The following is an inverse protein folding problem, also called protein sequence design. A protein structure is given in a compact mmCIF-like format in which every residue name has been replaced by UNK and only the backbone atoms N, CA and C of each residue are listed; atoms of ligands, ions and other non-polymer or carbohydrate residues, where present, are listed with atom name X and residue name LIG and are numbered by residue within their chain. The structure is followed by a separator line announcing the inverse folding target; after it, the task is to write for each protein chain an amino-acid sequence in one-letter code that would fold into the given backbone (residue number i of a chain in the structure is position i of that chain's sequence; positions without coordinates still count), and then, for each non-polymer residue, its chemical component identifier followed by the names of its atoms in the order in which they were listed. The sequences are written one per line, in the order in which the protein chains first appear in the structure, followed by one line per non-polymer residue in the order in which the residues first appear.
data_IF_780480931703
#
_entry.id   IF_780480931703
#
_cell.length_a   1.000
_cell.length_b   1.000
_cell.length_c   1.000
_cell.angle_alpha   90.00
_cell.angle_beta   90.00
_cell.angle_gamma   90.00
#
_symmetry.space_group_name_H-M   'P 1'
#
loop_
_entity.id
_entity.type
_entity.pdbx_description
1 polymer ?
#
# COMPACT_ATOMS: atom_id res chain seq x y z
N UNK A 1 -11.08 -29.56 5.21
CA UNK A 1 -11.80 -29.09 6.20
C UNK A 1 -12.19 -27.50 5.62
N UNK A 2 -11.28 -26.68 6.05
CA UNK A 2 -10.99 -25.46 5.90
C UNK A 2 -11.72 -24.79 4.29
N UNK A 3 -11.10 -25.06 3.28
CA UNK A 3 -11.37 -25.16 2.06
C UNK A 3 -12.95 -25.04 2.25
N UNK A 4 -13.65 -25.88 2.31
CA UNK A 4 -14.82 -26.18 2.12
C UNK A 4 -16.08 -25.20 3.33
N UNK A 5 -15.07 -24.67 4.18
CA UNK A 5 -15.94 -23.55 5.68
C UNK A 5 -15.47 -22.73 4.42
N UNK A 6 -14.98 -21.89 4.02
CA UNK A 6 -14.36 -20.89 3.25
C UNK A 6 -15.23 -20.77 1.97
N UNK A 7 -15.49 -21.87 0.81
CA UNK A 7 -16.31 -22.25 -0.04
C UNK A 7 -18.04 -21.54 0.69
N UNK A 8 -18.00 -22.18 1.41
CA UNK A 8 -19.69 -21.81 2.03
C UNK A 8 -19.81 -20.59 2.48
N UNK A 9 -18.55 -19.55 3.11
CA UNK A 9 -18.67 -18.24 3.53
C UNK A 9 -18.33 -17.61 2.05
N UNK A 10 -17.81 -17.74 0.98
CA UNK A 10 -17.93 -16.60 -0.21
C UNK A 10 -19.11 -16.91 -0.49
N UNK A 11 -20.02 -18.40 -0.86
CA UNK A 11 -21.40 -18.49 -1.58
C UNK A 11 -22.35 -17.19 -0.42
N UNK A 12 -21.97 -17.10 1.09
CA UNK A 12 -23.08 -16.43 1.67
C UNK A 12 -22.15 -15.05 1.08
N UNK A 13 -21.71 -14.76 0.88
CA UNK A 13 -20.81 -13.08 0.57
C UNK A 13 -20.27 -12.86 2.26
N UNK A 14 -20.17 -13.59 3.19
CA UNK A 14 -19.34 -13.28 4.04
C UNK A 14 -17.84 -13.02 4.25
N UNK A 15 -17.23 -12.17 3.39
CA UNK A 15 -15.73 -12.06 3.10
C UNK A 15 -14.79 -11.73 4.45
N UNK A 16 -15.59 -10.75 5.55
CA UNK A 16 -14.68 -10.88 6.78
C UNK A 16 -14.60 -12.13 7.16
N UNK A 17 -15.58 -13.06 7.25
CA UNK A 17 -15.15 -15.08 7.80
C UNK A 17 -13.91 -15.87 6.61
N UNK A 18 -13.90 -15.31 5.74
CA UNK A 18 -12.95 -16.14 4.33
C UNK A 18 -11.48 -15.51 5.15
N UNK A 19 -11.33 -14.13 5.50
CA UNK A 19 -10.04 -13.68 6.11
C UNK A 19 -9.59 -14.03 7.37
N UNK A 20 -10.41 -13.88 8.18
CA UNK A 20 -10.40 -15.45 9.76
C UNK A 20 -9.98 -16.47 9.52
N UNK A 21 -10.84 -16.98 8.38
CA UNK A 21 -10.42 -18.75 8.26
C UNK A 21 -9.16 -18.92 7.47
N UNK A 22 -8.97 -18.05 6.68
CA UNK A 22 -7.30 -17.77 5.92
C UNK A 22 -6.39 -17.98 7.04
N UNK A 23 -6.55 -17.05 7.81
CA UNK A 23 -5.38 -17.08 8.54
C UNK A 23 -4.90 -18.04 9.20
N UNK A 24 -5.96 -18.78 9.55
CA UNK A 24 -6.02 -20.53 10.58
C UNK A 24 -5.92 -21.64 9.41
N UNK A 25 -6.07 -21.02 8.58
CA UNK A 25 -5.78 -22.13 7.16
C UNK A 25 -4.38 -22.29 6.67
N UNK A 26 -4.10 -20.93 6.37
CA UNK A 26 -2.32 -21.05 6.26
C UNK A 26 -1.70 -21.41 7.65
N UNK A 27 -1.89 -20.90 8.72
CA UNK A 27 -0.71 -21.52 9.73
C UNK A 27 -0.98 -23.28 10.02
N UNK A 28 -2.44 -23.97 9.60
CA UNK A 28 -2.47 -24.92 9.27
C UNK A 28 -1.30 -25.57 8.34
N UNK A 29 -1.49 -25.10 6.92
CA UNK A 29 -0.59 -25.46 5.68
C UNK A 29 0.86 -25.54 6.04
N UNK A 30 1.03 -24.57 6.68
CA UNK A 30 2.92 -23.90 7.31
C UNK A 30 3.17 -25.13 7.89
N UNK A 31 2.46 -25.37 8.81
CA UNK A 31 2.47 -26.84 9.89
C UNK A 31 3.10 -27.52 8.84
N UNK A 32 1.69 -28.20 8.30
CA UNK A 32 2.33 -29.14 7.37
C UNK A 32 2.97 -29.44 6.49
N UNK A 33 3.67 -27.92 5.19
CA UNK A 33 4.68 -28.03 4.90
C UNK A 33 6.33 -28.36 5.88
N UNK A 34 6.14 -27.46 6.96
CA UNK A 34 7.06 -27.92 8.14
C UNK A 34 7.32 -29.16 8.79
N UNK A 35 6.39 -30.02 8.56
CA UNK A 35 6.05 -31.53 9.13
C UNK A 35 6.53 -32.60 7.85
N UNK A 36 6.52 -32.19 6.43
CA UNK A 36 6.58 -33.17 5.27
C UNK A 36 8.23 -32.57 5.13
N UNK A 37 8.48 -31.21 5.49
CA UNK A 37 10.20 -31.06 5.05
C UNK A 37 11.07 -31.80 6.49
N UNK A 38 10.60 -31.63 7.28
CA UNK A 38 11.17 -33.01 8.75
C UNK A 38 11.39 -34.16 8.24
N UNK A 39 10.08 -35.09 8.05
CA UNK A 39 9.93 -35.97 7.72
C UNK A 39 11.18 -36.18 6.35
N UNK A 40 11.50 -35.75 5.49
CA UNK A 40 12.21 -35.18 4.15
C UNK A 40 13.48 -35.48 4.80
N UNK A 41 13.68 -34.71 5.92
CA UNK A 41 15.26 -34.02 6.19
C UNK A 41 15.87 -35.96 6.82
N UNK A 42 14.86 -36.57 8.07
CA UNK A 42 14.91 -38.03 8.55
C UNK A 42 14.62 -38.56 8.04
N UNK A 43 13.93 -38.85 6.50
CA UNK A 43 14.49 -39.82 5.15
C UNK A 43 15.83 -39.96 4.59
N UNK A 44 16.47 -38.94 4.30
CA UNK A 44 17.65 -38.42 3.78
C UNK A 44 18.72 -38.77 4.83
N UNK A 45 18.29 -38.11 5.91
CA UNK A 45 19.70 -38.71 7.28
C UNK A 45 19.53 -40.42 7.42
N UNK A 46 18.64 -41.37 7.05
CA UNK A 46 18.55 -42.58 7.27
C UNK A 46 19.23 -43.10 6.05
N UNK A 47 19.54 -42.32 4.73
CA UNK A 47 20.09 -42.64 3.76
C UNK A 47 21.82 -42.33 3.96
N UNK A 48 22.50 -42.87 4.64
CA UNK A 48 23.91 -42.12 4.55
C UNK A 48 24.55 -43.75 3.98
N UNK A 49 25.48 -43.48 3.00
CA UNK A 49 26.31 -44.06 2.23
C UNK A 49 27.13 -45.59 3.01
N UNK A 50 27.17 -46.65 3.72
CA UNK A 50 27.63 -47.49 3.97
C UNK A 50 28.16 -47.86 2.94
N UNK A 51 29.56 -47.19 2.83
CA UNK A 51 30.66 -47.90 2.14
C UNK A 51 30.87 -49.38 2.45
N UNK A 52 30.26 -49.77 1.68
CA UNK A 52 30.26 -51.92 1.72
C UNK A 52 30.31 -52.69 0.38
N UNK A 53 30.52 -53.22 -0.44
CA UNK A 53 30.53 -54.07 -1.88
C UNK A 53 29.73 -54.38 -1.67
N UNK A 54 28.31 -54.73 -2.17
CA UNK A 54 27.66 -55.61 -3.02
C UNK A 54 26.46 -54.73 -4.01
N UNK A 55 26.68 -55.62 -5.01
CA UNK A 55 25.89 -54.29 -6.33
C UNK A 55 24.50 -55.00 -6.31
N UNK A 56 23.44 -54.39 -6.05
CA UNK A 56 22.18 -54.31 -5.88
C UNK A 56 21.34 -53.16 -6.57
N UNK A 57 21.44 -53.53 -7.75
CA UNK A 57 20.07 -52.59 -8.45
C UNK A 57 18.63 -52.76 -7.88
N UNK A 58 18.16 -52.53 -7.45
CA UNK A 58 17.20 -52.16 -7.60
C UNK A 58 16.52 -50.63 -6.19
N UNK A 59 15.48 -49.91 -6.53
CA UNK A 59 14.62 -49.15 -5.83
C UNK A 59 15.06 -47.45 -5.41
N UNK A 60 14.94 -47.15 -6.22
CA UNK A 60 15.04 -45.37 -6.08
C UNK A 60 13.44 -45.71 -6.67
N UNK A 61 12.76 -45.80 -6.14
CA UNK A 61 10.90 -45.34 -6.18
C UNK A 61 10.98 -44.61 -5.29
N UNK A 62 10.71 -43.44 -5.49
CA UNK A 62 10.00 -42.37 -4.57
C UNK A 62 8.66 -42.59 -3.92
N UNK A 63 8.12 -43.10 -2.93
CA UNK A 63 6.83 -44.10 -2.20
C UNK A 63 5.72 -42.57 -2.72
N UNK A 64 4.98 -43.93 -3.40
CA UNK A 64 3.79 -42.75 -4.46
C UNK A 64 3.11 -42.01 -3.59
N UNK A 65 3.24 -42.39 -2.25
CA UNK A 65 2.29 -41.66 -1.04
C UNK A 65 2.65 -40.47 -0.46
N UNK A 66 3.95 -40.61 -0.76
CA UNK A 66 5.07 -39.07 -0.43
C UNK A 66 4.56 -37.87 -1.13
N UNK A 67 4.24 -38.57 -2.69
CA UNK A 67 3.89 -37.45 -3.66
C UNK A 67 2.92 -36.89 -4.07
N UNK A 68 1.82 -38.01 -3.10
CA UNK A 68 0.18 -37.62 -2.87
C UNK A 68 -0.07 -36.68 -1.74
N UNK A 69 0.70 -36.55 -1.02
CA UNK A 69 0.37 -35.86 0.56
C UNK A 69 0.68 -34.44 0.03
N UNK A 70 1.96 -34.47 -0.61
CA UNK A 70 2.44 -33.18 -1.17
C UNK A 70 1.85 -32.18 -2.60
N UNK A 71 1.19 -33.09 -3.39
CA UNK A 71 0.27 -32.30 -3.88
C UNK A 71 -1.15 -32.32 -3.44
N UNK A 72 -1.44 -33.12 -2.37
CA UNK A 72 -2.74 -32.21 -1.54
C UNK A 72 -2.14 -30.98 -1.02
N UNK A 73 -0.83 -31.16 -0.27
CA UNK A 73 -0.73 -29.64 0.41
C UNK A 73 -0.82 -28.60 -0.23
N UNK A 74 -0.24 -28.77 -1.91
CA UNK A 74 0.04 -27.73 -2.80
C UNK A 74 -1.52 -27.62 -3.50
N UNK A 75 -2.33 -28.21 -3.94
CA UNK A 75 -3.74 -27.58 -3.75
C UNK A 75 -4.82 -27.19 -3.08
N UNK A 76 -4.17 -27.41 -1.65
CA UNK A 76 -4.89 -27.12 -0.64
C UNK A 76 -4.93 -25.14 -0.50
N UNK A 77 -3.09 -24.91 -0.81
CA UNK A 77 -2.73 -24.10 -0.66
C UNK A 77 -2.90 -22.59 -1.93
N UNK A 78 -3.27 -23.80 -3.09
CA UNK A 78 -3.92 -23.19 -4.08
C UNK A 78 -4.91 -22.71 -4.14
N UNK A 79 -5.36 -23.80 -3.48
CA UNK A 79 -7.39 -23.44 -3.17
C UNK A 79 -7.20 -21.80 -1.78
N UNK A 80 -6.38 -21.65 -1.19
CA UNK A 80 -6.39 -21.11 0.06
C UNK A 80 -5.89 -19.66 -0.61
N UNK A 81 -4.56 -19.23 -1.40
CA UNK A 81 -4.31 -17.88 -1.92
C UNK A 81 -5.19 -17.82 -2.95
N UNK A 82 -6.16 -18.54 -3.69
CA UNK A 82 -7.37 -18.20 -4.12
C UNK A 82 -8.27 -17.31 -3.36
N UNK A 83 -9.01 -17.96 -2.68
CA UNK A 83 -9.95 -17.37 -1.57
C UNK A 83 -9.62 -16.15 -1.01
N UNK A 84 -8.05 -16.08 -0.59
CA UNK A 84 -7.96 -15.09 0.11
C UNK A 84 -7.37 -13.83 -1.04
N UNK A 85 -7.31 -14.18 -2.27
CA UNK A 85 -6.94 -13.29 -3.35
C UNK A 85 -8.73 -12.91 -3.50
N UNK A 86 -9.18 -13.00 -3.41
CA UNK A 86 -10.92 -12.62 -3.97
C UNK A 86 -11.06 -12.40 -2.68
N UNK A 87 -11.21 -12.52 -1.37
CA UNK A 87 -11.34 -11.23 -0.26
C UNK A 87 -10.67 -10.21 -0.44
N UNK A 88 -9.57 -10.40 -0.99
CA UNK A 88 -8.55 -8.94 -0.86
C UNK A 88 -9.29 -8.04 -2.60
N UNK A 89 -10.04 -8.83 -3.38
CA UNK A 89 -10.56 -8.19 -4.11
C UNK A 89 -12.05 -7.10 -3.79
N UNK A 90 -12.76 -8.03 -3.44
CA UNK A 90 -14.10 -7.60 -2.83
C UNK A 90 -13.57 -6.30 -1.57
N UNK A 91 -12.89 -6.51 -0.96
CA UNK A 91 -12.23 -5.63 -0.06
C UNK A 91 -11.27 -4.24 -0.55
N UNK A 92 -11.62 -4.17 -2.08
CA UNK A 92 -10.85 -2.85 -3.14
C UNK A 92 -9.30 -2.87 -2.97
N UNK A 93 -8.76 -4.04 -2.33
CA UNK A 93 -7.13 -3.79 -1.98
C UNK A 93 -6.59 -4.81 -3.53
N UNK A 94 -6.78 -4.25 -4.71
CA UNK A 94 -6.62 -4.70 -5.39
C UNK A 94 -4.78 -5.24 -5.36
N UNK A 95 -3.90 -4.14 -5.23
CA UNK A 95 -2.45 -4.96 -5.16
C UNK A 95 -1.95 -6.02 -4.31
N UNK A 96 -3.06 -6.05 -3.13
CA UNK A 96 -2.91 -7.43 -2.50
C UNK A 96 -3.29 -8.47 -2.86
N UNK A 97 -4.24 -8.36 -3.88
CA UNK A 97 -5.22 -9.67 -4.31
C UNK A 97 -4.25 -9.84 -5.75
N UNK A 98 -3.53 -9.25 -6.25
CA UNK A 98 -2.64 -10.04 -7.27
C UNK A 98 -1.36 -10.84 -6.95
N UNK A 99 -0.62 -10.26 -5.96
CA UNK A 99 0.73 -10.49 -5.23
C UNK A 99 0.07 -11.91 -4.83
N UNK A 100 -1.31 -12.25 -4.42
CA UNK A 100 -1.54 -13.70 -3.67
C UNK A 100 -1.83 -14.30 -4.75
N UNK A 101 -2.58 -13.83 -5.80
CA UNK A 101 -3.16 -14.50 -7.61
C UNK A 101 -1.76 -15.19 -8.27
N UNK A 102 -0.58 -14.17 -8.40
CA UNK A 102 0.42 -14.92 -9.09
C UNK A 102 1.15 -15.71 -8.22
N UNK A 103 0.96 -16.03 -7.12
CA UNK A 103 1.33 -17.30 -5.88
C UNK A 103 0.54 -18.74 -6.43
N UNK A 104 -0.67 -18.65 -6.81
CA UNK A 104 -1.16 -19.84 -7.29
C UNK A 104 -0.57 -20.54 -8.62
N UNK A 105 -0.32 -21.67 -8.05
CA UNK A 105 -0.14 -22.84 -9.16
C UNK A 105 -0.92 -23.26 -9.63
N UNK A 106 -1.32 -23.07 -11.07
CA UNK A 106 -2.43 -23.28 -12.00
C UNK A 106 -2.36 -24.87 -11.78
N UNK A 107 -1.36 -25.58 -11.83
CA UNK A 107 -1.22 -27.30 -12.20
C UNK A 107 -1.92 -28.14 -11.28
N UNK A 108 -1.67 -27.07 -9.91
CA UNK A 108 -2.30 -27.79 -8.13
C UNK A 108 -3.89 -27.17 -8.26
N UNK A 109 -4.12 -26.37 -8.84
CA UNK A 109 -5.85 -25.95 -8.86
C UNK A 109 -6.57 -26.63 -9.38
N UNK A 110 -7.52 -28.06 -9.23
CA UNK A 110 -8.20 -28.80 -9.79
C UNK A 110 -9.49 -28.09 -9.93
N UNK A 111 -9.28 -27.67 -10.96
CA UNK A 111 -10.82 -26.85 -11.92
C UNK A 111 -11.44 -27.50 -12.28
N UNK A 112 -12.92 -27.46 -11.92
CA UNK A 112 -13.46 -26.11 -11.28
C UNK A 112 -13.91 -26.35 -9.84
N UNK A 113 -13.25 -25.46 -9.18
CA UNK A 113 -13.86 -25.44 -7.65
C UNK A 113 -14.11 -24.35 -7.39
N UNK A 114 -14.12 -22.96 -7.74
CA UNK A 114 -14.92 -21.54 -7.46
C UNK A 114 -14.59 -20.66 -9.06
N UNK A 115 -14.13 -20.69 -9.61
CA UNK A 115 -14.19 -20.25 -11.11
C UNK A 115 -13.10 -20.83 -11.70
N UNK A 116 -13.25 -20.46 -13.40
CA UNK A 116 -12.59 -21.45 -14.20
C UNK A 116 -11.34 -20.47 -14.62
N UNK A 117 -10.15 -20.94 -15.21
CA UNK A 117 -8.82 -21.02 -15.20
C UNK A 117 -9.12 -19.42 -16.11
N UNK A 118 -10.31 -19.01 -16.88
CA UNK A 118 -10.02 -17.78 -17.73
C UNK A 118 -10.58 -16.58 -16.74
N UNK A 119 -11.27 -16.90 -15.63
CA UNK A 119 -12.05 -15.80 -14.89
C UNK A 119 -10.55 -15.53 -14.09
N UNK A 120 -9.80 -16.26 -13.50
CA UNK A 120 -8.60 -16.23 -12.77
C UNK A 120 -7.69 -15.75 -13.51
N UNK A 121 -7.46 -15.78 -14.87
CA UNK A 121 -6.90 -14.39 -16.18
C UNK A 121 -7.42 -13.26 -15.77
N UNK A 122 -8.68 -13.04 -16.07
CA UNK A 122 -9.70 -11.97 -15.50
C UNK A 122 -9.41 -10.95 -14.70
N UNK A 123 -9.66 -11.97 -13.88
CA UNK A 123 -8.65 -11.16 -12.48
C UNK A 123 -7.41 -10.83 -12.20
N UNK A 124 -6.76 -11.06 -12.23
CA UNK A 124 -5.27 -11.16 -12.24
C UNK A 124 -4.94 -10.37 -13.15
N UNK A 125 -5.27 -10.11 -14.58
CA UNK A 125 -5.04 -8.95 -15.40
C UNK A 125 -5.08 -7.58 -14.92
N UNK A 126 -6.68 -7.46 -14.80
CA UNK A 126 -6.97 -6.49 -14.74
C UNK A 126 -6.68 -5.58 -13.45
N UNK A 127 -6.61 -6.46 -11.79
CA UNK A 127 -6.01 -5.93 -10.92
C UNK A 127 -4.31 -5.84 -11.00
N UNK A 128 -4.11 -6.57 -12.07
CA UNK A 128 -2.37 -6.51 -12.19
C UNK A 128 -2.11 -5.01 -13.08
N UNK A 129 -2.92 -4.40 -14.14
CA UNK A 129 -2.94 -2.78 -15.06
C UNK A 129 -3.66 -2.29 -13.75
N UNK A 130 -4.49 -2.17 -12.60
CA UNK A 130 -4.68 -1.10 -12.03
C UNK A 130 -3.31 -1.25 -11.01
N UNK A 131 -2.98 -1.93 -10.69
CA UNK A 131 -2.00 -2.13 -8.90
C UNK A 131 -0.24 -2.04 -9.59
N UNK A 132 -0.07 -2.92 -10.48
CA UNK A 132 2.03 -2.57 -10.67
C UNK A 132 1.97 -1.53 -11.78
N UNK A 133 3.13 -1.12 -12.06
CA UNK A 133 4.24 0.00 -12.25
C UNK A 133 4.50 -1.69 -13.55
N UNK A 134 5.45 -0.42 -14.89
CA UNK A 134 5.77 -1.25 -15.84
C UNK A 134 6.91 -2.31 -15.54
N UNK A 135 7.80 -1.99 -14.74
CA UNK A 135 8.85 -2.92 -14.62
C UNK A 135 8.10 -4.15 -13.65
N UNK A 136 7.13 -3.99 -12.50
CA UNK A 136 6.72 -4.99 -12.02
C UNK A 136 6.08 -5.72 -12.63
N UNK A 137 5.05 -5.26 -13.90
CA UNK A 137 4.13 -6.10 -14.78
C UNK A 137 4.96 -6.96 -15.45
N UNK A 138 6.03 -6.58 -16.18
CA UNK A 138 7.09 -7.33 -17.07
C UNK A 138 8.06 -8.54 -16.16
N UNK A 139 8.29 -7.99 -14.82
CA UNK A 139 8.86 -9.11 -14.02
C UNK A 139 7.59 -10.03 -13.19
N UNK A 140 6.72 -9.78 -13.07
CA UNK A 140 5.80 -10.34 -11.93
C UNK A 140 4.87 -10.92 -13.10
N UNK A 141 4.39 -10.54 -14.02
CA UNK A 141 3.41 -11.20 -14.71
C UNK A 141 3.73 -12.17 -16.07
N UNK A 142 4.48 -10.92 -17.06
CA UNK A 142 5.28 -11.75 -18.63
C UNK A 142 6.09 -12.25 -18.11
N UNK A 143 7.29 -12.09 -17.53
CA UNK A 143 8.27 -13.54 -17.41
C UNK A 143 7.84 -14.60 -16.10
N UNK A 144 6.60 -14.12 -15.49
CA UNK A 144 6.09 -15.60 -14.62
C UNK A 144 5.40 -16.72 -15.77
N UNK A 145 6.11 -18.09 -15.26
CA UNK A 145 5.70 -19.04 -16.11
C UNK A 145 3.88 -19.28 -15.71
N UNK A 146 3.69 -19.03 -14.23
CA UNK A 146 2.75 -19.56 -13.76
C UNK A 146 1.17 -18.86 -14.37
N UNK A 147 1.45 -17.31 -14.47
CA UNK A 147 0.68 -16.57 -14.59
C UNK A 147 0.50 -16.39 -16.42
N UNK A 148 1.37 -16.48 -17.17
CA UNK A 148 1.47 -17.18 -18.69
C UNK A 148 0.59 -18.49 -18.67
N UNK A 149 0.69 -19.31 -18.10
CA UNK A 149 -0.50 -20.35 -18.38
C UNK A 149 -1.41 -20.23 -17.85
N UNK A 150 -2.28 -18.95 -17.49
CA UNK A 150 -3.18 -18.72 -16.82
C UNK A 150 -3.98 -17.64 -18.33
N UNK A 151 -2.63 -17.07 -18.41
CA UNK A 151 -3.32 -16.37 -19.94
C UNK A 151 -3.63 -16.90 -21.23
N UNK A 152 -2.62 -17.87 -21.58
CA UNK A 152 -3.07 -19.08 -22.57
C UNK A 152 -4.73 -18.95 -22.68
N UNK A 153 -5.51 -19.16 -21.86
CA UNK A 153 -6.85 -19.08 -22.28
C UNK A 153 -7.18 -18.25 -22.70
N UNK A 154 -6.70 -17.02 -22.74
CA UNK A 154 -7.40 -15.57 -23.33
C UNK A 154 -6.42 -14.96 -23.70
N UNK A 155 -6.57 -15.06 -25.06
CA UNK A 155 -4.96 -14.11 -25.50
C UNK A 155 -5.28 -12.62 -25.48
N UNK A 156 -6.44 -11.93 -25.43
CA UNK A 156 -6.91 -10.84 -25.68
C UNK A 156 -6.37 -9.98 -24.75
N UNK A 157 -6.70 -10.85 -23.20
CA UNK A 157 -5.57 -10.17 -22.17
C UNK A 157 -4.51 -10.06 -21.93
N UNK A 158 -3.79 -10.87 -22.99
CA UNK A 158 -2.18 -10.82 -23.28
C UNK A 158 -1.50 -9.62 -24.19
N UNK A 159 -2.49 -9.56 -24.87
CA UNK A 159 -2.65 -8.34 -25.95
C UNK A 159 -2.90 -7.11 -24.99
N UNK A 160 -3.70 -6.88 -24.38
CA UNK A 160 -4.16 -5.90 -23.27
C UNK A 160 -2.63 -5.60 -22.76
N UNK A 161 -2.16 -6.53 -21.90
CA UNK A 161 -0.92 -6.13 -20.94
C UNK A 161 0.06 -5.91 -21.64
N UNK A 162 0.64 -6.70 -22.85
CA UNK A 162 1.79 -6.32 -24.33
C UNK A 162 1.59 -4.78 -24.39
N UNK A 163 0.46 -4.30 -25.01
CA UNK A 163 -0.08 -2.34 -25.37
C UNK A 163 0.40 -2.04 -23.81
N UNK A 164 -0.25 -1.84 -22.62
CA UNK A 164 0.12 -1.44 -21.63
C UNK A 164 1.74 -1.43 -21.34
N UNK A 165 2.50 -2.88 -21.32
CA UNK A 165 4.02 -2.70 -21.31
C UNK A 165 4.62 -1.54 -22.52
N UNK A 166 4.00 -1.54 -23.85
CA UNK A 166 4.56 -0.73 -24.98
C UNK A 166 4.13 0.80 -24.89
N UNK A 167 3.01 1.25 -23.97
CA UNK A 167 2.58 2.17 -23.66
C UNK A 167 1.62 2.60 -24.94
N UNK A 168 0.52 1.73 -25.64
CA UNK A 168 -0.12 1.96 -26.42
C UNK A 168 -1.33 2.47 -25.96
N UNK A 169 -1.53 3.04 -24.78
CA UNK A 169 -2.79 3.54 -24.59
C UNK A 169 -4.59 3.38 -25.45
N UNK A 170 -4.06 4.01 -26.39
CA UNK A 170 -5.28 4.18 -27.21
C UNK A 170 -5.88 2.33 -27.37
N UNK A 171 -4.92 1.73 -27.95
CA UNK A 171 -5.62 0.26 -28.14
C UNK A 171 -5.63 -0.65 -26.72
N UNK A 172 -5.29 -0.45 -25.68
CA UNK A 172 -5.59 -0.47 -24.28
C UNK A 172 -7.26 -0.39 -23.94
N UNK A 173 -7.51 0.98 -24.13
CA UNK A 173 -8.78 1.62 -24.03
C UNK A 173 -9.81 0.81 -24.90
N UNK A 174 -9.48 0.77 -26.15
CA UNK A 174 -10.35 -0.29 -27.18
C UNK A 174 -10.67 -1.84 -26.25
N UNK A 175 -9.52 -2.05 -26.59
CA UNK A 175 -9.78 -4.05 -25.88
C UNK A 175 -10.38 -3.64 -24.52
N UNK A 176 -10.32 -2.89 -23.66
CA UNK A 176 -10.91 -2.64 -22.51
C UNK A 176 -12.30 -1.95 -22.47
N UNK A 177 -12.72 -1.68 -23.59
CA UNK A 177 -13.96 -1.29 -23.85
C UNK A 177 -14.99 -2.27 -24.53
N UNK A 178 -14.21 -3.05 -25.52
CA UNK A 178 -14.56 -4.39 -26.06
C UNK A 178 -14.96 -5.53 -24.88
N UNK A 179 -14.28 -5.93 -23.93
CA UNK A 179 -14.58 -6.82 -22.89
C UNK A 179 -15.41 -6.30 -21.85
N UNK A 180 -15.56 -5.15 -21.53
CA UNK A 180 -16.47 -4.44 -20.57
C UNK A 180 -17.84 -5.08 -20.13
N UNK A 181 -18.59 -5.98 -21.46
CA UNK A 181 -19.82 -5.78 -21.39
C UNK A 181 -19.46 -7.69 -20.37
N UNK A 182 -18.28 -8.13 -20.73
CA UNK A 182 -17.86 -9.64 -20.08
C UNK A 182 -17.44 -9.24 -18.71
N UNK A 183 -17.13 -8.30 -18.14
CA UNK A 183 -16.58 -8.06 -16.98
C UNK A 183 -17.82 -7.98 -15.53
N UNK A 184 -18.65 -6.83 -16.63
CA UNK A 184 -20.21 -6.81 -15.75
C UNK A 184 -20.71 -8.07 -15.82
N UNK A 185 -20.75 -8.92 -17.00
CA UNK A 185 -21.71 -10.05 -16.10
C UNK A 185 -20.67 -10.80 -15.00
N UNK A 186 -19.75 -10.52 -14.84
CA UNK A 186 -19.39 -11.51 -13.95
C UNK A 186 -19.60 -11.28 -12.32
N UNK A 187 -20.26 -12.10 -11.82
CA UNK A 187 -20.76 -11.89 -10.38
C UNK A 187 -19.86 -11.40 -8.86
N UNK A 188 -18.64 -11.61 -9.31
CA UNK A 188 -17.39 -11.02 -7.87
C UNK A 188 -16.54 -9.98 -8.98
N UNK A 189 -17.02 -9.68 -10.20
CA UNK A 189 -15.98 -7.52 -10.92
C UNK A 189 -16.87 -7.10 -10.80
N UNK A 190 -18.10 -7.62 -11.22
CA UNK A 190 -19.06 -6.10 -11.57
C UNK A 190 -19.36 -5.34 -10.88
N UNK A 191 -19.13 -5.44 -9.43
CA UNK A 191 -19.39 -3.62 -8.87
C UNK A 191 -17.49 -3.56 -8.71
N UNK A 192 -16.87 -4.00 -9.35
CA UNK A 192 -15.12 -3.39 -9.10
C UNK A 192 -14.76 -2.86 -10.64
N UNK A 193 -15.64 -3.11 -11.51
CA UNK A 193 -15.25 -2.69 -12.72
C UNK A 193 -14.89 -0.89 -13.04
N UNK A 194 -15.97 -0.39 -12.77
CA UNK A 194 -15.98 0.85 -12.82
C UNK A 194 -15.04 1.66 -12.01
N UNK A 195 -14.44 1.44 -10.82
CA UNK A 195 -13.49 1.73 -9.83
C UNK A 195 -12.18 1.42 -10.21
N UNK A 196 -11.78 -0.05 -10.85
CA UNK A 196 -10.72 -0.54 -11.90
C UNK A 196 -10.55 0.28 -13.11
N UNK A 197 -11.28 0.41 -13.74
CA UNK A 197 -11.37 1.42 -14.96
C UNK A 197 -11.20 2.87 -14.67
N UNK A 198 -11.44 3.62 -13.71
CA UNK A 198 -11.31 4.71 -13.16
C UNK A 198 -9.44 4.77 -12.93
N UNK A 199 -9.00 3.71 -11.77
CA UNK A 199 -7.50 3.61 -11.87
C UNK A 199 -6.94 3.37 -12.77
N UNK A 200 -6.93 2.85 -13.59
CA UNK A 200 -6.46 2.50 -15.00
C UNK A 200 -6.22 3.50 -16.17
N UNK A 201 -7.35 4.27 -16.01
CA UNK A 201 -7.18 5.57 -17.17
C UNK A 201 -6.52 6.46 -16.58
N UNK A 202 -6.55 6.93 -15.27
CA UNK A 202 -5.70 7.70 -13.96
C UNK A 202 -4.49 7.33 -14.81
N UNK A 203 -4.04 5.60 -14.32
CA UNK A 203 -2.65 5.59 -14.57
C UNK A 203 -2.01 5.57 -15.89
N UNK A 204 -3.13 5.52 -16.79
CA UNK A 204 -2.35 5.50 -17.93
C UNK A 204 -2.22 7.27 -18.51
N UNK A 205 -3.14 7.86 -18.18
CA UNK A 205 -2.44 9.49 -17.98
C UNK A 205 -1.29 9.83 -17.76
N UNK A 206 -0.60 9.18 -15.93
CA UNK A 206 0.57 9.48 -15.73
C UNK A 206 1.70 8.73 -16.27
N UNK A 207 1.21 7.69 -16.91
CA UNK A 207 2.53 6.78 -17.21
C UNK A 207 2.33 7.23 -18.92
N UNK A 208 1.60 7.76 -19.69
CA UNK A 208 1.67 8.83 -20.73
C UNK A 208 2.29 10.17 -20.72
N UNK A 209 2.54 10.43 -19.22
CA UNK A 209 2.86 12.14 -19.63
C UNK A 209 4.35 11.84 -18.82
N UNK A 210 4.99 10.53 -17.97
CA UNK A 210 5.73 10.65 -17.47
C UNK A 210 7.47 11.15 -18.31
N UNK A 211 7.50 10.62 -19.79
CA UNK A 211 8.46 11.06 -20.65
C UNK A 211 8.23 12.66 -21.10
N UNK A 212 7.22 13.00 -20.77
CA UNK A 212 7.34 14.11 -21.61
C UNK A 212 7.79 15.40 -20.73
N UNK A 213 8.29 16.56 -20.93
CA UNK A 213 8.65 17.48 -20.32
C UNK A 213 7.06 19.02 -20.68
N UNK A 214 6.79 18.47 -22.04
CA UNK A 214 5.87 19.32 -22.49
C UNK A 214 4.82 18.50 -23.56
N UNK A 215 3.65 18.75 -23.38
CA UNK A 215 2.36 17.78 -24.11
C UNK A 215 1.61 18.73 -24.81
N UNK A 216 0.68 18.06 -25.94
CA UNK A 216 -0.47 18.36 -26.43
C UNK A 216 -1.32 18.03 -25.91
N UNK A 217 -2.52 19.02 -26.10
CA UNK A 217 -3.92 17.90 -25.42
C UNK A 217 -4.70 17.74 -26.47
N UNK A 218 -4.75 18.21 -27.36
CA UNK A 218 -5.08 17.54 -28.58
C UNK A 218 -4.84 16.04 -29.34
N UNK A 219 -3.41 16.24 -29.22
CA UNK A 219 -2.98 14.85 -29.80
C UNK A 219 -3.19 14.01 -28.32
N UNK A 220 -2.94 14.26 -27.10
CA UNK A 220 -3.50 13.76 -26.38
C UNK A 220 -4.69 13.09 -25.94
N UNK A 221 -5.75 13.93 -26.61
CA UNK A 221 -7.33 13.70 -26.63
C UNK A 221 -7.36 12.76 -27.26
N UNK A 222 -6.83 12.76 -28.84
CA UNK A 222 -6.83 11.52 -29.95
C UNK A 222 -6.72 10.37 -28.92
N UNK A 223 -5.53 10.01 -28.30
CA UNK A 223 -4.74 8.70 -28.17
C UNK A 223 -6.04 7.98 -26.92
N UNK A 224 -6.67 9.18 -25.97
CA UNK A 224 -7.38 8.49 -24.89
C UNK A 224 -8.42 8.49 -25.74
N UNK A 225 -8.99 8.59 -26.44
CA UNK A 225 -10.06 8.21 -27.30
C UNK A 225 -11.49 9.61 -26.74
N UNK A 226 -11.04 10.71 -25.98
CA UNK A 226 -12.22 11.37 -25.18
C UNK A 226 -11.79 12.81 -25.87
N UNK A 227 -12.70 14.20 -25.77
CA UNK A 227 -12.66 15.26 -26.00
C UNK A 227 -11.82 16.01 -24.82
N UNK A 228 -11.18 17.04 -25.75
CA UNK A 228 -10.44 18.15 -25.04
C UNK A 228 -10.89 18.62 -23.62
N UNK A 229 -11.74 18.89 -23.38
CA UNK A 229 -12.30 19.79 -22.37
C UNK A 229 -12.86 18.14 -20.79
N UNK A 230 -13.11 17.07 -21.63
CA UNK A 230 -13.07 16.01 -20.31
C UNK A 230 -11.42 15.69 -19.95
N UNK A 231 -10.81 15.70 -21.03
CA UNK A 231 -9.30 14.89 -20.53
C UNK A 231 -8.69 16.74 -19.53
N UNK A 232 -8.62 17.69 -20.01
CA UNK A 232 -8.59 18.77 -18.88
C UNK A 232 -9.18 18.60 -17.33
N UNK A 233 -10.39 18.35 -17.56
CA UNK A 233 -11.17 18.30 -16.24
C UNK A 233 -10.13 16.96 -15.30
N UNK A 234 -9.91 15.90 -15.94
CA UNK A 234 -9.18 14.87 -15.28
C UNK A 234 -8.41 15.24 -15.04
N UNK A 235 -7.34 15.85 -15.53
CA UNK A 235 -6.21 16.19 -15.57
C UNK A 235 -6.38 17.02 -14.63
N UNK A 236 -6.85 18.18 -14.25
CA UNK A 236 -7.04 18.38 -13.09
C UNK A 236 -7.17 17.90 -11.97
N UNK A 237 -8.38 17.33 -11.66
CA UNK A 237 -8.45 16.41 -10.54
C UNK A 237 -6.97 15.62 -9.96
N UNK A 238 -6.10 15.26 -11.11
CA UNK A 238 -5.01 14.47 -10.79
C UNK A 238 -4.33 15.11 -10.37
N UNK A 239 -3.77 16.75 -10.46
CA UNK A 239 -3.24 18.00 -10.16
C UNK A 239 -3.73 18.14 -8.33
N UNK A 240 -4.98 18.36 -8.74
CA UNK A 240 -5.89 18.70 -7.06
C UNK A 240 -5.32 17.42 -5.69
N UNK A 241 -5.05 16.12 -6.45
CA UNK A 241 -4.64 15.35 -5.85
C UNK A 241 -3.30 14.83 -5.58
N UNK A 242 -2.63 15.76 -5.75
CA UNK A 242 -1.26 15.80 -5.88
C UNK A 242 -0.08 14.68 -6.56
N UNK A 243 -0.44 14.13 -7.32
CA UNK A 243 -0.63 12.93 -8.14
C UNK A 243 0.21 13.36 -9.52
N UNK A 244 -0.09 14.34 -10.10
CA UNK A 244 0.53 15.23 -11.34
C UNK A 244 0.82 16.17 -11.18
N UNK A 245 2.12 16.78 -10.68
CA UNK A 245 3.12 18.11 -10.62
C UNK A 245 2.84 18.73 -12.18
N UNK A 246 1.75 19.42 -12.68
CA UNK A 246 1.77 19.66 -13.85
C UNK A 246 1.40 21.44 -13.66
N UNK A 247 1.21 21.99 -14.65
CA UNK A 247 0.27 22.85 -15.25
C UNK A 247 0.11 22.92 -16.65
N UNK A 248 -1.56 23.23 -16.72
CA UNK A 248 -1.91 23.29 -17.79
C UNK A 248 -2.77 24.59 -18.30
N UNK A 249 -2.43 24.96 -19.48
CA UNK A 249 -2.75 26.18 -20.16
C UNK A 249 -4.09 25.98 -20.96
N UNK A 250 -5.01 25.89 -20.68
CA UNK A 250 -6.20 26.04 -21.64
C UNK A 250 -6.48 27.04 -22.68
N UNK A 251 -5.72 27.82 -22.76
CA UNK A 251 -5.58 28.41 -24.02
C UNK A 251 -4.96 27.94 -25.26
N UNK A 252 -3.62 27.74 -24.87
CA UNK A 252 -2.76 26.86 -25.76
C UNK A 252 -2.90 25.38 -25.86
N UNK A 253 -3.81 24.75 -24.90
CA UNK A 253 -4.07 23.47 -25.36
C UNK A 253 -2.96 22.68 -24.98
N UNK A 254 -2.04 23.39 -23.85
CA UNK A 254 -0.70 22.33 -23.42
C UNK A 254 -0.59 22.00 -22.01
N UNK A 255 0.27 21.37 -21.78
CA UNK A 255 0.43 20.68 -20.40
C UNK A 255 1.65 20.75 -20.57
N UNK A 256 2.59 21.51 -19.38
CA UNK A 256 4.06 21.26 -18.99
C UNK A 256 4.00 20.61 -17.40
N UNK A 257 5.05 20.11 -17.42
CA UNK A 257 5.69 19.54 -16.08
C UNK A 257 6.20 20.30 -15.47
N UNK A 258 5.92 20.48 -13.79
CA UNK A 258 6.91 21.27 -13.63
C UNK A 258 8.16 20.55 -12.76
N UNK A 259 9.56 20.95 -12.80
CA UNK A 259 10.40 20.19 -12.06
C UNK A 259 10.93 20.99 -11.23
N UNK A 260 10.46 20.57 -10.25
CA UNK A 260 11.01 21.21 -9.09
C UNK A 260 12.59 21.79 -9.28
N UNK A 261 13.11 23.12 -8.88
CA UNK A 261 14.57 23.31 -8.77
C UNK A 261 14.74 23.21 -7.08
N UNK A 262 15.05 21.60 -7.14
CA UNK A 262 15.83 21.14 -5.82
C UNK A 262 16.77 22.15 -5.24
N UNK A 263 17.30 23.23 -5.61
CA UNK A 263 17.97 23.83 -4.45
C UNK A 263 17.37 25.36 -4.19
N UNK A 264 16.27 25.49 -4.89
CA UNK A 264 15.09 26.47 -4.54
C UNK A 264 14.01 26.10 -3.50
N UNK A 265 14.07 24.27 -3.62
CA UNK A 265 13.09 24.47 -2.59
C UNK A 265 13.85 23.76 -1.33
N UNK A 266 14.97 23.71 -1.23
CA UNK A 266 16.29 23.75 -0.20
C UNK A 266 15.91 25.14 0.36
N UNK A 267 16.63 25.94 -0.10
CA UNK A 267 16.51 27.18 0.46
C UNK A 267 15.25 27.53 0.85
N UNK A 268 13.87 27.57 0.36
CA UNK A 268 12.88 27.46 0.90
C UNK A 268 12.37 26.44 2.34
N UNK A 269 13.22 25.56 2.40
CA UNK A 269 12.79 24.93 3.77
C UNK A 269 13.74 25.11 4.63
N UNK A 270 14.56 25.57 4.37
CA UNK A 270 15.91 26.69 5.19
C UNK A 270 14.98 27.93 5.62
N UNK A 271 14.45 28.44 4.76
CA UNK A 271 13.75 30.09 5.58
C UNK A 271 12.30 29.75 5.97
N UNK A 272 11.64 28.48 5.90
CA UNK A 272 10.81 28.46 6.62
C UNK A 272 10.85 28.13 8.06
N UNK A 273 12.20 27.04 8.19
CA UNK A 273 12.68 26.58 9.51
C UNK A 273 13.46 27.47 10.22
N UNK A 274 13.75 28.64 9.41
CA UNK A 274 14.33 29.57 10.65
C UNK A 274 12.88 30.90 11.10
N UNK A 275 12.03 30.59 10.15
CA UNK A 275 11.00 31.64 10.76
C UNK A 275 10.00 30.98 11.70
N UNK A 276 10.06 29.42 11.80
CA UNK A 276 9.45 28.37 13.16
C UNK A 276 10.10 28.39 14.18
N UNK A 277 11.76 28.67 14.05
CA UNK A 277 12.73 28.73 14.96
C UNK A 277 12.52 30.25 15.91
N UNK A 278 12.38 31.17 15.46
CA UNK A 278 12.02 32.18 15.72
C UNK A 278 10.70 32.39 16.71
N UNK A 279 9.56 32.02 15.91
CA UNK A 279 8.43 32.31 16.88
C UNK A 279 8.48 30.88 17.98
N UNK A 280 9.10 29.69 18.20
CA UNK A 280 9.82 29.15 19.16
C UNK A 280 10.38 29.77 20.05
N UNK A 281 11.77 30.68 19.63
CA UNK A 281 12.35 31.33 20.49
C UNK A 281 11.47 32.55 20.97
N UNK A 282 10.75 33.33 20.42
CA UNK A 282 9.94 34.21 21.05
C UNK A 282 8.83 33.63 22.27
N UNK A 283 8.14 32.70 21.78
CA UNK A 283 7.37 31.95 22.90
C UNK A 283 7.97 31.37 24.29
N UNK A 284 9.32 30.85 23.90
CA UNK A 284 10.26 30.41 25.13
C UNK A 284 10.59 31.51 25.96
N UNK A 285 11.29 32.63 25.02
CA UNK A 285 11.59 33.96 26.15
C UNK A 285 10.33 34.14 26.89
N UNK A 286 9.19 34.74 26.42
CA UNK A 286 7.46 35.05 26.54
C UNK A 286 7.43 33.81 27.95
N UNK A 287 7.83 32.65 27.35
CA UNK A 287 6.93 31.94 28.97
C UNK A 287 8.04 31.84 29.82
N UNK A 288 9.39 31.99 29.78
CA UNK A 288 11.01 32.47 30.75
C UNK A 288 10.63 33.63 31.52
N UNK A 289 9.73 34.40 30.98
CA UNK A 289 9.41 35.64 31.44
C UNK A 289 8.11 35.67 32.05
N UNK A 290 7.36 34.99 31.55
CA UNK A 290 6.14 34.96 32.61
C UNK A 290 6.23 34.07 33.87
N UNK A 291 7.11 33.36 33.80
CA UNK A 291 7.41 32.79 35.68
C UNK A 291 8.24 33.36 35.70
N UNK A 292 9.50 34.36 35.53
CA UNK A 292 9.52 35.38 36.63
C UNK A 292 8.88 35.92 37.17
N UNK A 293 7.71 36.34 36.39
CA UNK A 293 6.58 37.49 36.78
C UNK A 293 5.25 36.38 38.01
N UNK A 294 6.18 35.15 38.00
CA UNK A 294 5.11 34.03 39.30
C UNK A 294 3.33 34.24 38.58
N UNK A 295 3.20 34.46 36.88
CA UNK A 295 2.09 34.57 36.56
C UNK A 295 1.85 32.86 36.39
N UNK A 296 0.97 32.27 36.74
CA UNK A 296 0.60 31.05 36.90
C UNK A 296 -0.93 30.96 36.40
N UNK A 297 -1.24 30.27 35.21
CA UNK A 297 -2.58 30.15 34.67
C UNK A 297 -3.17 28.92 34.92
N UNK A 298 -4.38 29.14 36.16
CA UNK A 298 -5.26 27.37 36.48
C UNK A 298 -5.76 27.09 35.23
N UNK A 299 -5.61 26.43 34.60
CA UNK A 299 -6.74 25.68 33.93
C UNK A 299 -7.89 25.02 34.50
N UNK A 300 -8.97 25.38 34.29
CA UNK A 300 -10.37 24.97 35.02
C UNK A 300 -10.27 23.69 35.43
N UNK A 301 -10.12 22.85 34.22
CA UNK A 301 -9.65 21.36 34.11
C UNK A 301 -9.04 20.71 35.10
N UNK A 302 -8.03 21.22 35.71
CA UNK A 302 -7.53 20.61 37.06
C UNK A 302 -7.83 21.65 38.60
N UNK A 303 -8.72 21.88 38.58
CA UNK A 303 -9.08 22.21 39.61
C UNK A 303 -10.16 21.21 40.31
N UNK A 304 -9.59 20.34 41.47
CA UNK A 304 -10.10 19.40 42.61
C UNK A 304 -8.65 19.98 43.57
N UNK A 305 -8.22 20.82 44.57
CA UNK A 305 -7.81 21.24 45.33
C UNK A 305 -7.44 22.64 46.05
N UNK A 306 -8.37 23.62 46.83
CA UNK A 306 -7.57 24.60 47.42
C UNK A 306 -6.54 24.83 47.08
N UNK A 307 -6.51 25.78 46.51
CA UNK A 307 -4.78 26.90 45.76
C UNK A 307 -5.28 28.42 46.40
N UNK A 308 -5.12 28.71 47.48
CA UNK A 308 -4.70 30.44 48.13
C UNK A 308 -4.14 31.35 47.77
N UNK A 309 -4.28 31.98 46.37
CA UNK A 309 -3.99 32.95 46.10
C UNK A 309 -3.46 34.03 47.17
N UNK A 310 -2.06 33.95 47.67
CA UNK A 310 -1.33 35.16 48.15
C UNK A 310 -0.18 35.63 47.64
N UNK A 311 -0.62 37.17 47.38
CA UNK A 311 0.18 37.75 46.39
C UNK A 311 1.45 38.00 47.38
N UNK A 312 2.44 37.51 47.25
CA UNK A 312 3.47 37.44 47.95
C UNK A 312 4.23 39.02 47.11
N UNK A 313 4.22 39.96 47.25
CA UNK A 313 5.14 41.15 47.27
C UNK A 313 6.01 41.34 48.62
N UNK A 314 7.51 41.41 47.43
CA UNK A 314 8.85 41.23 48.82
C UNK A 314 8.97 42.55 48.94
N UNK A 315 8.55 42.43 50.19
CA UNK A 315 8.94 43.54 51.41
C UNK A 315 10.40 43.54 51.40
N UNK A 316 10.99 44.76 51.24
CA UNK A 316 12.49 45.29 51.23
C UNK A 316 12.66 45.48 52.84
N UNK A 317 13.12 44.71 53.72
CA UNK A 317 13.44 45.06 54.52
C UNK A 317 15.47 45.18 54.94
N UNK A 318 16.25 46.41 55.17
CA UNK A 318 17.06 46.74 55.59
C UNK A 318 18.13 46.07 56.26
N UNK A 319 19.69 45.33 55.86
CA UNK A 319 20.34 45.41 56.39
C UNK A 319 21.11 44.75 57.90
N UNK A 320 22.26 44.37 57.40
CA UNK A 320 23.38 43.60 58.36
C UNK A 320 23.27 41.87 59.33
N UNK A 321 23.91 40.97 58.73
CA UNK A 321 24.99 40.76 59.53
C UNK A 321 25.77 39.67 58.75
N UNK A 322 26.98 39.67 58.18
CA UNK A 322 28.13 38.36 58.46
C UNK A 322 27.62 36.64 58.39
N UNK A 323 28.39 36.01 57.58
CA UNK A 323 29.37 34.74 57.76
C UNK A 323 28.73 33.49 57.22
N UNK A 324 29.30 32.81 56.26
CA UNK A 324 29.85 31.45 56.14
C UNK A 324 29.43 31.17 54.60
N UNK A 325 30.93 30.62 53.80
CA UNK A 325 31.49 29.92 53.03
C UNK A 325 30.88 28.54 52.50
N UNK A 326 30.07 28.33 51.13
CA UNK A 326 31.03 27.59 50.39
C UNK A 326 30.10 26.46 49.67
N UNK A 327 30.74 26.08 48.85
CA UNK A 327 30.26 25.25 47.83
C UNK A 327 29.56 24.78 46.54
N UNK A 328 29.61 25.31 45.32
CA UNK A 328 29.26 24.50 43.85
C UNK A 328 29.01 22.96 43.78
N UNK A 329 28.01 22.66 43.41
CA UNK A 329 28.05 21.42 42.21
C UNK A 329 26.94 21.23 41.63
N UNK A 330 26.48 21.20 40.25
CA UNK A 330 26.51 20.66 38.80
C UNK A 330 24.37 20.56 38.94
N UNK A 331 23.73 20.82 37.63
CA UNK A 331 23.09 20.22 36.53
C UNK A 331 23.52 19.16 36.29
N UNK A 332 22.65 18.03 35.97
CA UNK A 332 22.01 18.66 34.25
C UNK A 332 20.74 17.85 33.89
N UNK A 333 20.57 17.86 32.86
CA UNK A 333 19.61 16.92 32.17
C UNK A 333 17.85 17.35 32.13
N UNK A 334 17.22 18.07 30.99
CA UNK A 334 16.79 17.50 29.92
C UNK A 334 15.01 16.87 29.81
N UNK A 335 14.47 17.73 29.80
CA UNK A 335 13.60 18.09 28.09
C UNK A 335 13.02 16.53 27.81
N UNK A 336 11.48 16.80 27.93
CA UNK A 336 11.09 16.35 26.00
C UNK A 336 9.86 16.10 26.89
N UNK A 337 8.72 17.52 25.82
CA UNK A 337 7.60 17.26 25.19
C UNK A 337 7.01 18.34 24.43
N UNK A 338 7.45 17.67 22.80
CA UNK A 338 6.87 18.10 21.93
C UNK A 338 4.86 18.05 21.83
N UNK A 339 4.34 19.09 20.81
CA UNK A 339 3.19 19.23 20.53
C UNK A 339 1.91 19.67 20.97
N UNK A 340 1.11 20.87 20.54
CA UNK A 340 0.88 21.29 19.07
C UNK A 340 -0.59 21.14 19.03
N UNK A 341 -1.36 22.19 18.62
CA UNK A 341 -2.44 22.52 18.20
C UNK A 341 -4.05 22.73 19.32
N UNK A 342 -4.80 23.79 19.06
CA UNK A 342 -5.25 24.40 17.70
C UNK A 342 -6.20 25.30 18.39
N UNK A 343 -6.46 26.61 17.67
CA UNK A 343 -7.22 27.67 18.19
C UNK A 343 -8.58 27.47 17.40
N UNK A 344 -10.00 27.97 17.76
CA UNK A 344 -10.38 29.30 17.07
C UNK A 344 -11.07 30.41 17.55
N UNK A 345 -10.50 31.19 16.74
CA UNK A 345 -11.27 32.38 16.64
C UNK A 345 -12.02 33.55 17.40
N UNK A 346 -11.56 34.98 17.06
CA UNK A 346 -12.29 36.33 17.52
C UNK A 346 -13.54 36.49 17.27
N UNK A 347 -14.29 37.52 17.58
CA UNK A 347 -15.11 38.52 17.13
C UNK A 347 -14.57 40.09 17.06
N UNK A 348 -14.59 40.25 15.86
CA UNK A 348 -14.48 41.75 15.41
C UNK A 348 -15.28 42.44 15.99
N UNK A 349 -14.69 44.08 16.39
CA UNK A 349 -15.95 45.08 16.64
C UNK A 349 -14.98 45.96 15.16
N UNK A 350 -15.90 46.47 14.65
CA UNK A 350 -16.72 47.83 14.46
C UNK A 350 -16.99 47.98 12.62
#
# INVERSE_FOLDING_TARGET
MWTNWMEASIWVGEWQRVDIIAVQAERSIKEAEESESQANSTAVARTRPVIFGVSSTNANRPSTSQKCARSLINTGKARLDTACALSKLQSGRYKQAVDRLLKVDLDALELPWLFSASDLAMYTTLCAIASYDRAELKKKVINDTNCRKCLESEPRLVELLQCVVRSQFGRVLDILKEMKDRFLLDPYLSAHVDPLYSVIRERALLQYLEPFASADLNAMANVFRTDVKTLEGELVVLCEQDRLAARIDAVGATIRMIQPNEREESYRKIVDGCDDLIERCEAAILRAVMQQVDFFYLSASVMNKKILFRRVFPFIPTEERNGGRLHMVTNPSEEDSSDGSEDPREPELN
#
